data_IF_643971107852
#
_entry.id   IF_643971107852
#
_cell.length_a   1.000
_cell.length_b   1.000
_cell.length_c   1.000
_cell.angle_alpha   90.00
_cell.angle_beta   90.00
_cell.angle_gamma   90.00
#
_symmetry.space_group_name_H-M   'P 1'
#
loop_
_entity.id
_entity.type
_entity.pdbx_description
1 polymer ?
#
# COMPACT_ATOMS: atom_id res chain seq x y z
N UNK A 1 -29.26 -17.83 16.81
CA UNK A 1 -28.89 -17.20 15.65
C UNK A 1 -27.38 -16.50 15.15
N UNK A 2 -26.91 -16.96 13.91
CA UNK A 2 -25.57 -16.99 13.53
C UNK A 2 -24.98 -15.64 13.93
N UNK A 3 -23.83 -15.36 14.50
CA UNK A 3 -22.68 -14.12 14.53
C UNK A 3 -22.23 -14.03 13.44
N UNK A 4 -22.92 -13.24 12.95
CA UNK A 4 -22.32 -13.06 11.27
C UNK A 4 -20.88 -11.37 11.91
N UNK A 5 -20.05 -12.09 12.20
CA UNK A 5 -19.08 -10.94 12.39
C UNK A 5 -18.46 -10.51 11.50
N UNK A 6 -19.13 -9.66 10.66
CA UNK A 6 -18.31 -8.47 9.55
C UNK A 6 -17.42 -8.34 9.76
N UNK A 7 -16.08 -9.24 9.79
CA UNK A 7 -14.76 -8.59 9.88
C UNK A 7 -14.40 -7.72 8.92
N UNK A 8 -14.64 -6.51 9.33
CA UNK A 8 -15.02 -5.07 8.65
C UNK A 8 -13.69 -5.27 8.06
N UNK A 9 -13.58 -5.18 6.60
CA UNK A 9 -12.03 -5.06 5.28
C UNK A 9 -11.48 -3.44 5.68
N UNK A 10 -10.51 -3.37 5.66
CA UNK A 10 -9.81 -2.26 4.98
C UNK A 10 -9.94 -1.52 3.26
N UNK A 11 -10.24 -0.31 3.02
CA UNK A 11 -10.65 0.10 2.15
C UNK A 11 -9.96 0.19 0.86
N UNK A 12 -8.02 0.31 1.29
CA UNK A 12 -7.06 0.70 0.45
C UNK A 12 -5.88 0.64 1.09
N UNK A 13 -4.96 0.35 0.55
CA UNK A 13 -3.67 0.81 1.19
C UNK A 13 -3.26 2.23 0.39
N UNK A 14 -2.72 2.88 1.21
CA UNK A 14 -2.04 4.40 1.00
C UNK A 14 -0.78 4.11 1.41
N UNK A 15 -0.01 4.56 0.35
CA UNK A 15 1.31 4.92 0.05
C UNK A 15 2.09 6.83 0.16
N UNK A 16 2.95 6.85 1.04
CA UNK A 16 3.59 8.13 0.65
C UNK A 16 4.53 8.13 0.87
N UNK A 17 5.75 8.44 -0.32
CA UNK A 17 7.08 8.68 0.13
C UNK A 17 7.31 10.38 -0.27
N UNK A 18 7.64 10.64 0.61
CA UNK A 18 8.83 12.40 0.64
C UNK A 18 10.02 12.35 0.69
N UNK A 19 10.52 12.91 -0.09
CA UNK A 19 12.01 13.08 -0.75
C UNK A 19 12.42 12.04 -1.51
N UNK A 20 12.77 12.66 -2.37
CA UNK A 20 14.16 11.79 -3.02
C UNK A 20 13.15 11.29 -4.66
N UNK A 21 12.43 12.27 -5.20
CA UNK A 21 11.24 12.80 -5.77
C UNK A 21 9.54 11.63 -5.50
N UNK A 22 8.94 12.92 -4.88
CA UNK A 22 7.83 12.47 -4.19
C UNK A 22 6.85 11.88 -4.94
N UNK A 23 6.29 10.60 -4.34
CA UNK A 23 5.10 9.94 -4.85
C UNK A 23 3.91 9.94 -3.76
N UNK A 24 2.83 9.82 -3.73
CA UNK A 24 1.67 9.53 -2.94
C UNK A 24 -0.05 9.17 -3.69
N UNK A 25 0.70 7.33 -3.52
CA UNK A 25 -0.80 6.73 -4.17
C UNK A 25 -1.77 5.79 -3.73
N UNK A 26 -2.62 5.40 -3.65
CA UNK A 26 -3.64 4.37 -3.05
C UNK A 26 -3.58 3.00 -3.64
N UNK A 27 -3.86 2.00 -3.15
CA UNK A 27 -3.52 0.99 -3.92
C UNK A 27 -5.40 0.48 -3.39
N UNK A 28 -6.49 -0.59 -4.55
CA UNK A 28 -7.59 -1.08 -4.48
C UNK A 28 -7.92 -2.31 -4.78
N UNK A 29 -8.23 -3.10 -4.16
CA UNK A 29 -8.55 -4.33 -4.71
C UNK A 29 -9.64 -4.02 -6.35
N UNK A 30 -9.52 -5.22 -6.74
CA UNK A 30 -10.78 -5.06 -8.53
C UNK A 30 -11.09 -5.82 -8.08
N UNK A 31 -12.17 -6.45 -8.79
CA UNK A 31 -13.02 -7.74 -9.14
C UNK A 31 -12.15 -8.59 -9.75
N UNK A 32 -11.01 -8.62 -10.21
CA UNK A 32 -9.81 -9.77 -10.68
C UNK A 32 -8.87 -9.56 -9.56
N UNK A 33 -8.29 -10.92 -8.72
CA UNK A 33 -7.57 -11.11 -7.75
C UNK A 33 -5.76 -10.92 -8.17
N UNK A 34 -6.02 -10.73 -9.08
CA UNK A 34 -4.43 -10.71 -9.91
C UNK A 34 -4.62 -9.32 -10.62
N UNK A 35 -5.20 -7.93 -10.45
CA UNK A 35 -5.43 -6.50 -10.63
C UNK A 35 -5.39 -5.77 -9.03
N UNK A 36 -4.75 -5.40 -9.31
CA UNK A 36 -4.37 -4.10 -8.41
C UNK A 36 -5.25 -2.78 -8.87
N UNK A 37 -6.01 -1.66 -8.19
CA UNK A 37 -6.22 -0.62 -9.16
C UNK A 37 -5.21 0.49 -8.13
N UNK A 38 -4.30 1.23 -8.76
CA UNK A 38 -4.10 2.05 -8.24
C UNK A 38 -3.76 3.48 -8.74
N UNK A 39 -4.83 4.19 -7.59
CA UNK A 39 -4.75 6.10 -7.93
C UNK A 39 -3.32 6.53 -7.53
N UNK A 40 -2.54 7.59 -8.54
CA UNK A 40 -1.50 8.42 -8.11
C UNK A 40 -2.05 9.70 -7.92
N UNK A 41 -1.87 10.65 -6.74
CA UNK A 41 -2.39 11.93 -6.34
C UNK A 41 -1.26 12.62 -6.75
N UNK A 42 0.26 12.21 -6.65
CA UNK A 42 0.94 12.65 -6.70
C UNK A 42 2.38 12.36 -7.34
N UNK A 43 2.99 12.74 -7.44
CA UNK A 43 4.25 12.36 -8.66
C UNK A 43 5.32 13.43 -9.18
N UNK A 44 6.57 13.89 -8.70
CA UNK A 44 7.48 14.02 -8.78
C UNK A 44 7.40 16.13 -8.52
N UNK A 45 7.10 15.67 -7.01
CA UNK A 45 6.32 17.12 -6.40
C UNK A 45 5.11 17.99 -6.97
N UNK A 46 4.16 17.01 -7.88
CA UNK A 46 3.56 17.65 -8.44
C UNK A 46 1.98 17.32 -8.18
N UNK A 47 0.88 17.76 -7.96
CA UNK A 47 -0.37 17.16 -7.76
C UNK A 47 -0.55 16.18 -9.34
N UNK A 48 -1.26 15.40 -8.69
CA UNK A 48 -1.61 14.50 -10.24
C UNK A 48 -2.73 13.49 -10.09
N UNK A 49 -3.09 13.15 -11.32
CA UNK A 49 -4.11 11.97 -10.74
C UNK A 49 -3.74 10.90 -12.19
N UNK A 50 -3.50 10.04 -11.71
CA UNK A 50 -3.51 8.96 -12.92
C UNK A 50 -4.03 7.70 -12.17
N UNK A 51 -5.15 6.86 -12.76
CA UNK A 51 -5.75 5.77 -12.29
C UNK A 51 -4.71 4.64 -13.13
N UNK A 52 -4.01 3.75 -13.05
CA UNK A 52 -3.48 2.50 -13.27
C UNK A 52 -3.49 0.80 -12.86
N UNK A 53 -3.32 -0.02 -13.81
CA UNK A 53 -3.53 -1.38 -13.10
C UNK A 53 -2.32 -2.43 -13.07
N UNK A 54 -1.55 -2.24 -11.92
CA UNK A 54 -0.83 -3.67 -11.38
C UNK A 54 -1.44 -4.96 -11.63
N UNK A 55 -0.82 -5.61 -12.74
CA UNK A 55 -1.21 -7.25 -13.03
C UNK A 55 -0.07 -7.71 -12.34
N UNK A 56 -0.66 -8.86 -11.36
CA UNK A 56 -0.09 -10.20 -10.69
C UNK A 56 1.17 -10.52 -11.64
N UNK A 57 2.07 -10.78 -11.29
CA UNK A 57 3.23 -11.40 -11.95
C UNK A 57 4.25 -12.31 -10.99
N UNK A 58 5.45 -12.91 -11.09
CA UNK A 58 6.09 -13.40 -10.83
C UNK A 58 6.74 -12.57 -9.55
N UNK A 59 7.40 -11.58 -9.88
CA UNK A 59 8.15 -10.77 -8.89
C UNK A 59 7.45 -10.21 -7.97
N UNK A 60 6.09 -9.73 -8.03
CA UNK A 60 5.39 -8.94 -7.53
C UNK A 60 4.16 -9.82 -6.94
N UNK A 61 3.94 -10.78 -7.04
CA UNK A 61 3.14 -11.91 -6.13
C UNK A 61 3.26 -12.11 -4.69
N UNK A 62 4.43 -12.01 -3.94
CA UNK A 62 4.25 -11.66 -2.38
C UNK A 62 3.63 -10.23 -1.84
N UNK A 63 3.63 -9.61 -2.55
CA UNK A 63 3.29 -8.07 -2.67
C UNK A 63 1.61 -8.19 -2.60
N UNK A 64 1.61 -9.13 -3.79
CA UNK A 64 -0.68 -9.27 -3.55
C UNK A 64 -0.52 -10.16 -2.42
N UNK A 65 -0.65 -11.01 -1.81
CA UNK A 65 -0.72 -11.93 -1.41
C UNK A 65 -0.73 -11.04 0.22
N UNK A 66 0.18 -10.07 0.10
CA UNK A 66 0.75 -9.51 1.44
C UNK A 66 -0.48 -8.49 1.66
N UNK A 67 -0.81 -7.84 0.38
CA UNK A 67 -1.82 -6.60 0.47
C UNK A 67 -3.01 -7.41 0.94
N UNK A 68 -3.93 -8.45 -0.07
CA UNK A 68 -4.50 -9.00 0.47
C UNK A 68 -4.95 -10.12 1.60
N UNK A 69 -4.34 -10.25 2.13
CA UNK A 69 -4.03 -10.64 3.69
C UNK A 69 -4.37 -9.77 4.81
N UNK A 70 -3.44 -8.21 4.38
CA UNK A 70 -3.62 -6.96 5.24
C UNK A 70 -4.79 -6.73 5.11
N UNK A 71 -5.59 -6.65 3.56
CA UNK A 71 -6.82 -5.92 3.80
C UNK A 71 -7.88 -6.73 3.88
N UNK A 72 -8.21 -7.69 4.13
CA UNK A 72 -8.86 -8.58 4.64
C UNK A 72 -8.57 -9.01 6.40
N UNK A 73 -7.78 -8.04 7.18
CA UNK A 73 -7.49 -8.27 8.32
C UNK A 73 -6.90 -9.22 8.77
N UNK A 74 -6.48 -10.30 8.20
CA UNK A 74 -5.96 -11.44 8.22
C UNK A 74 -3.98 -11.21 8.94
N UNK A 75 -3.35 -10.52 8.27
CA UNK A 75 -2.37 -9.91 9.04
C UNK A 75 -2.32 -9.10 10.07
N UNK A 76 -1.58 -8.86 10.72
CA UNK A 76 -1.52 -7.94 11.53
C UNK A 76 -0.47 -6.84 10.89
N UNK A 77 -0.98 -5.31 10.98
CA UNK A 77 -0.10 -4.20 10.51
C UNK A 77 0.75 -3.45 11.64
N UNK A 78 0.52 -4.01 12.95
CA UNK A 78 1.34 -2.93 13.92
C UNK A 78 2.52 -4.58 14.29
N UNK A 79 3.54 -3.86 14.41
CA UNK A 79 5.08 -4.60 14.48
C UNK A 79 6.08 -3.78 14.94
N UNK A 80 7.36 -4.86 14.93
CA UNK A 80 8.63 -4.03 15.53
C UNK A 80 9.59 -3.39 14.60
N UNK A 81 8.65 -2.57 13.89
CA UNK A 81 9.35 -1.33 13.09
C UNK A 81 10.20 -0.58 13.95
N UNK A 82 11.29 -0.17 13.79
CA UNK A 82 12.42 0.79 13.70
C UNK A 82 12.94 1.80 12.99
N UNK A 83 12.20 3.05 12.96
CA UNK A 83 12.31 3.87 11.55
C UNK A 83 13.94 4.41 11.85
N UNK A 84 14.84 4.41 10.87
CA UNK A 84 15.59 4.93 10.64
C UNK A 84 15.91 6.41 11.58
N UNK A 85 16.43 6.61 12.73
CA UNK A 85 16.99 8.22 13.22
C UNK A 85 17.75 8.96 12.40
N UNK A 86 17.98 8.81 10.87
CA UNK A 86 19.00 9.47 10.33
C UNK A 86 18.22 10.63 9.57
N UNK A 87 18.15 11.77 9.38
CA UNK A 87 17.46 12.78 9.51
C UNK A 87 17.37 13.32 7.60
N UNK A 88 18.09 12.50 6.56
CA UNK A 88 18.01 13.10 5.06
C UNK A 88 16.98 12.09 4.25
N UNK A 89 15.98 12.95 4.66
CA UNK A 89 15.40 13.12 3.11
C UNK A 89 14.93 12.51 2.53
N UNK A 90 14.61 10.92 2.97
CA UNK A 90 13.05 10.65 2.10
C UNK A 90 12.70 9.34 3.36
N UNK A 91 11.68 9.83 3.09
CA UNK A 91 10.49 8.70 4.27
C UNK A 91 9.12 8.00 3.40
N UNK A 92 9.20 6.62 3.85
CA UNK A 92 8.07 6.44 3.33
C UNK A 92 7.64 5.26 4.32
N UNK A 93 6.27 5.92 4.22
CA UNK A 93 4.83 5.88 5.59
C UNK A 93 3.67 4.61 4.03
N UNK A 94 3.50 3.31 5.03
CA UNK A 94 2.15 2.87 4.49
C UNK A 94 1.37 2.77 5.21
N UNK A 95 0.05 2.94 5.03
CA UNK A 95 -1.26 2.85 5.91
C UNK A 95 -2.50 1.64 5.15
N UNK A 96 -3.34 1.54 5.68
CA UNK A 96 -4.46 0.77 5.71
C UNK A 96 -5.79 1.84 5.56
N UNK A 97 -6.63 2.13 5.01
CA UNK A 97 -7.89 2.61 4.94
C UNK A 97 -8.93 2.15 5.63
N UNK A 98 -9.41 2.66 6.49
CA UNK A 98 -11.07 1.97 6.71
C UNK A 98 -12.12 3.37 7.36
N UNK A 99 -13.31 3.68 6.82
CA UNK A 99 -13.77 4.28 6.92
C UNK A 99 -12.87 6.22 7.61
N UNK A 100 -12.43 6.00 6.72
CA UNK A 100 -11.35 7.87 6.45
C UNK A 100 -10.81 7.58 7.71
N UNK A 101 -10.48 6.33 8.41
CA UNK A 101 -9.41 6.82 9.43
C UNK A 101 -8.21 5.50 8.61
N UNK A 102 -6.65 6.14 9.33
CA UNK A 102 -5.43 5.91 8.66
C UNK A 102 -4.91 4.86 9.82
N UNK A 103 -4.73 3.59 9.85
CA UNK A 103 -3.56 2.68 10.57
C UNK A 103 -2.40 2.73 9.62
N UNK A 104 -1.53 2.67 10.13
CA UNK A 104 0.20 2.84 9.82
C UNK A 104 0.79 1.47 9.61
N UNK A 105 1.33 0.66 8.69
CA UNK A 105 2.10 -0.70 8.46
C UNK A 105 3.65 -0.19 9.24
N UNK A 106 3.61 -0.57 10.52
CA UNK A 106 5.02 -1.54 11.31
C UNK A 106 5.09 -2.64 11.64
N UNK A 107 4.76 -3.32 10.80
CA UNK A 107 4.88 -4.91 10.73
C UNK A 107 6.18 -4.37 9.56
N UNK A 108 7.12 -4.83 10.47
CA UNK A 108 8.72 -5.03 9.13
C UNK A 108 8.53 -5.71 7.48
N UNK A 109 8.02 -6.97 8.16
CA UNK A 109 7.75 -8.02 7.08
C UNK A 109 6.39 -7.50 6.13
N UNK A 110 5.20 -7.19 6.37
CA UNK A 110 4.30 -6.73 5.87
C UNK A 110 4.84 -5.35 4.92
N UNK A 111 5.56 -4.30 5.54
CA UNK A 111 5.80 -3.61 5.10
C UNK A 111 6.84 -3.44 4.06
N UNK A 112 7.63 -4.27 4.01
CA UNK A 112 9.16 -4.73 3.36
C UNK A 112 8.28 -5.18 2.31
N UNK A 113 7.56 -6.44 2.36
CA UNK A 113 6.21 -6.66 1.23
C UNK A 113 5.59 -5.84 0.11
N UNK A 114 5.29 -4.88 1.04
CA UNK A 114 4.47 -3.84 0.46
C UNK A 114 4.72 -2.78 -0.01
N UNK A 115 6.06 -2.41 0.09
CA UNK A 115 7.26 -1.59 -0.77
C UNK A 115 7.31 -1.65 -1.99
N UNK A 116 6.86 -2.74 -2.78
CA UNK A 116 6.68 -3.51 -3.98
C UNK A 116 5.86 -2.83 -5.06
N UNK A 117 4.60 -2.22 -4.20
CA UNK A 117 4.16 -1.33 -5.05
C UNK A 117 4.76 -0.35 -5.98
N UNK A 118 5.53 0.41 -4.63
CA UNK A 118 6.19 1.63 -5.25
C UNK A 118 6.84 0.94 -6.87
N UNK A 119 8.04 0.41 -6.53
CA UNK A 119 8.59 -0.19 -7.92
C UNK A 119 7.66 -0.41 -9.08
N UNK A 120 6.14 -1.56 -9.23
CA UNK A 120 5.27 -1.48 -9.88
C UNK A 120 4.68 -0.07 -10.35
N UNK A 121 4.75 0.97 -9.59
CA UNK A 121 3.93 2.13 -9.55
C UNK A 121 4.16 3.23 -10.23
N UNK A 122 5.85 3.07 -9.77
CA UNK A 122 7.00 4.27 -10.81
C UNK A 122 7.29 3.52 -12.56
N UNK A 123 7.61 1.92 -12.47
CA UNK A 123 7.59 1.95 -14.07
C UNK A 123 6.19 2.20 -15.05
N UNK A 124 4.71 1.66 -13.96
CA UNK A 124 3.95 2.40 -14.99
C UNK A 124 3.94 4.43 -15.35
N UNK A 125 4.19 4.53 -14.23
CA UNK A 125 4.02 6.30 -14.38
C UNK A 125 4.73 7.15 -15.28
N UNK A 126 6.67 6.57 -15.61
CA UNK A 126 7.28 6.92 -16.34
C UNK A 126 6.99 6.89 -17.71
#
# INVERSE_FOLDING_TARGET
MNSNTEHEKYESMHFVRNGGGQIDFSVFETTDENQLKVVVTKYAFRDTTKELLITKNTDNTGAFSSFHSAINKETLLIGNLKQSTMATGTWVHIYFRFKGKEKEVTNEALRTSLLKFEDETLSLIK
#
